data_IF_994375970385
#
_entry.id   IF_994375970385
#
_cell.length_a   1.000
_cell.length_b   1.000
_cell.length_c   1.000
_cell.angle_alpha   90.00
_cell.angle_beta   90.00
_cell.angle_gamma   90.00
#
_symmetry.space_group_name_H-M   'P 1'
#
loop_
_entity.id
_entity.type
_entity.pdbx_description
1 polymer ?
#
# COMPACT_ATOMS: atom_id res chain seq x y z
N UNK A 1 -17.79 -20.31 7.54
CA UNK A 1 -18.59 -18.83 6.77
C UNK A 1 -17.76 -18.98 4.94
N UNK A 2 -16.75 -18.47 4.71
CA UNK A 2 -16.37 -18.24 3.90
C UNK A 2 -15.87 -19.39 3.13
N UNK A 3 -15.41 -20.29 3.68
CA UNK A 3 -14.56 -21.57 3.21
C UNK A 3 -16.16 -22.47 2.43
N UNK A 4 -17.34 -22.66 3.12
CA UNK A 4 -18.69 -23.30 2.95
C UNK A 4 -19.26 -22.16 1.76
N UNK A 5 -19.42 -21.01 1.75
CA UNK A 5 -19.66 -20.13 0.57
C UNK A 5 -18.99 -20.33 -0.79
N UNK A 6 -17.78 -20.41 -0.81
CA UNK A 6 -16.78 -20.95 -1.87
C UNK A 6 -16.89 -22.06 -2.35
N UNK A 7 -17.33 -22.93 -1.75
CA UNK A 7 -17.59 -24.66 -2.16
C UNK A 7 -18.92 -24.58 -2.70
N UNK A 8 -20.17 -23.40 -2.37
CA UNK A 8 -21.48 -23.66 -2.59
C UNK A 8 -21.21 -23.05 -4.30
N UNK A 9 -20.46 -21.88 -3.96
CA UNK A 9 -20.00 -21.09 -5.59
C UNK A 9 -20.13 -21.60 -6.64
N UNK A 10 -18.51 -22.74 -6.08
CA UNK A 10 -17.85 -23.89 -6.90
C UNK A 10 -19.00 -24.84 -7.41
N UNK A 11 -19.61 -25.17 -6.89
CA UNK A 11 -20.73 -26.19 -7.16
C UNK A 11 -22.19 -25.74 -7.83
N UNK A 12 -22.22 -24.94 -7.54
CA UNK A 12 -23.46 -24.11 -8.53
C UNK A 12 -22.95 -24.06 -9.69
N UNK A 13 -21.69 -24.05 -10.84
CA UNK A 13 -21.39 -23.97 -11.87
C UNK A 13 -21.85 -22.57 -12.51
N UNK A 14 -21.81 -21.44 -12.00
CA UNK A 14 -22.09 -20.46 -12.70
C UNK A 14 -24.00 -19.98 -12.35
N UNK A 15 -24.26 -20.32 -11.20
CA UNK A 15 -25.37 -20.13 -11.13
C UNK A 15 -25.27 -19.24 -10.00
N UNK A 16 -26.15 -18.41 -9.31
CA UNK A 16 -25.76 -17.04 -8.47
C UNK A 16 -26.31 -18.11 -7.12
N UNK A 17 -25.20 -18.03 -6.56
CA UNK A 17 -25.40 -18.43 -4.74
C UNK A 17 -25.35 -17.11 -3.93
N UNK A 18 -26.33 -17.12 -2.78
CA UNK A 18 -26.73 -15.97 -1.90
C UNK A 18 -25.17 -15.71 -0.87
N UNK A 19 -24.59 -14.89 -0.93
CA UNK A 19 -23.33 -14.45 -0.15
C UNK A 19 -24.05 -14.20 1.07
N UNK A 20 -23.10 -14.62 2.25
CA UNK A 20 -23.40 -14.63 3.99
C UNK A 20 -23.84 -13.24 3.84
N UNK A 21 -24.73 -12.97 4.77
CA UNK A 21 -25.46 -11.53 5.26
C UNK A 21 -24.23 -10.25 5.27
N UNK A 22 -23.44 -10.61 5.89
CA UNK A 22 -22.26 -9.69 6.22
C UNK A 22 -21.80 -9.36 5.09
N UNK A 23 -21.35 -10.14 4.34
CA UNK A 23 -20.56 -9.48 2.92
C UNK A 23 -21.77 -9.28 1.82
N UNK A 24 -23.12 -9.51 1.92
CA UNK A 24 -23.71 -9.19 0.96
C UNK A 24 -24.04 -7.49 1.52
N UNK A 25 -24.26 -7.39 2.33
CA UNK A 25 -24.28 -5.89 3.29
C UNK A 25 -23.09 -4.76 2.65
N UNK A 26 -22.05 -5.58 2.44
CA UNK A 26 -20.90 -4.61 1.92
C UNK A 26 -21.01 -4.85 0.35
N UNK A 27 -22.25 -5.18 -0.43
CA UNK A 27 -21.89 -5.37 -1.39
C UNK A 27 -20.83 -6.27 -2.61
N UNK A 28 -20.16 -6.98 -1.87
CA UNK A 28 -18.89 -8.02 -1.95
C UNK A 28 -19.81 -9.05 -2.30
N UNK A 29 -18.72 -10.15 -3.37
CA UNK A 29 -19.38 -11.11 -4.18
C UNK A 29 -18.36 -12.33 -3.77
N UNK A 30 -17.07 -12.10 -3.64
CA UNK A 30 -15.57 -12.31 -2.86
C UNK A 30 -15.13 -12.45 -2.18
N UNK A 31 -14.68 -13.14 -1.44
CA UNK A 31 -14.03 -13.42 0.51
C UNK A 31 -13.19 -12.22 -0.02
N UNK A 32 -12.51 -12.23 -0.73
CA UNK A 32 -11.39 -11.00 -1.07
C UNK A 32 -11.25 -9.71 -1.26
N UNK A 33 -12.54 -9.46 -1.50
CA UNK A 33 -13.42 -7.73 -1.84
C UNK A 33 -13.80 -7.53 -0.67
N UNK A 34 -14.58 -8.29 0.37
CA UNK A 34 -15.02 -8.69 1.48
C UNK A 34 -13.64 -8.03 2.69
N UNK A 35 -12.26 -8.95 2.42
CA UNK A 35 -11.47 -8.35 3.53
C UNK A 35 -11.12 -7.05 2.95
N UNK A 36 -10.61 -6.63 1.48
CA UNK A 36 -10.39 -5.56 1.18
C UNK A 36 -11.27 -4.42 2.05
N UNK A 37 -12.61 -4.24 1.74
CA UNK A 37 -13.42 -3.23 2.49
C UNK A 37 -13.80 -3.35 3.38
N UNK A 38 -13.62 -4.16 4.39
CA UNK A 38 -13.28 -4.39 5.93
C UNK A 38 -11.70 -3.58 6.27
N UNK A 39 -10.75 -4.14 5.63
CA UNK A 39 -9.69 -3.35 6.04
C UNK A 39 -9.51 -2.03 5.65
N UNK A 40 -9.79 -1.89 4.48
CA UNK A 40 -10.17 -0.25 4.25
C UNK A 40 -10.43 0.84 4.87
N UNK A 41 -11.87 0.31 6.04
CA UNK A 41 -12.29 0.45 6.83
C UNK A 41 -11.60 0.97 8.24
N UNK A 42 -10.73 0.24 8.45
CA UNK A 42 -10.03 0.62 9.60
C UNK A 42 -9.03 1.96 9.35
N UNK A 43 -9.06 3.08 10.93
CA UNK A 43 -8.49 3.85 10.72
C UNK A 43 -7.12 3.65 10.31
N UNK A 44 -6.28 3.96 9.56
CA UNK A 44 -4.82 3.90 9.05
C UNK A 44 -3.86 3.93 10.71
N UNK A 45 -3.99 4.59 11.85
CA UNK A 45 -3.27 4.37 12.90
C UNK A 45 -3.86 3.18 13.47
N UNK A 46 -4.87 2.54 13.22
CA UNK A 46 -5.03 1.24 14.26
C UNK A 46 -5.12 -0.36 13.15
N UNK A 47 -5.01 0.25 12.20
CA UNK A 47 -4.25 -1.07 10.99
C UNK A 47 -3.19 -1.84 11.95
N UNK A 48 -2.50 -1.30 12.32
CA UNK A 48 -1.30 -2.62 13.46
C UNK A 48 -2.02 -3.28 14.18
N UNK A 49 -2.33 -2.33 15.28
CA UNK A 49 -3.19 -2.95 16.25
C UNK A 49 -4.00 -3.72 16.12
N UNK A 50 -4.92 -3.53 15.13
CA UNK A 50 -5.87 -4.26 15.21
C UNK A 50 -5.68 -5.99 14.50
N UNK A 51 -4.32 -5.50 13.59
CA UNK A 51 -3.54 -7.09 12.88
C UNK A 51 -3.27 -7.69 14.17
N UNK A 52 -2.38 -7.43 14.89
CA UNK A 52 -2.21 -7.65 16.19
C UNK A 52 -2.89 -8.58 16.93
N UNK A 53 -3.96 -8.46 17.39
CA UNK A 53 -5.08 -8.90 17.93
C UNK A 53 -5.55 -10.24 17.20
N UNK A 54 -5.25 -10.15 15.78
CA UNK A 54 -5.34 -11.39 14.96
C UNK A 54 -5.14 -12.81 15.33
N UNK A 55 -6.01 -13.43 15.50
CA UNK A 55 -5.10 -15.26 15.88
C UNK A 55 -4.65 -15.75 14.50
N UNK A 56 -3.96 -16.71 14.94
CA UNK A 56 -2.81 -16.53 13.89
C UNK A 56 -4.05 -17.58 12.17
N UNK A 57 -4.80 -18.19 12.63
CA UNK A 57 -5.14 -19.04 11.93
C UNK A 57 -5.77 -17.94 10.55
N UNK A 58 -6.37 -16.75 11.21
CA UNK A 58 -7.01 -15.47 10.47
C UNK A 58 -5.80 -15.13 9.79
N UNK A 59 -4.81 -14.80 10.56
CA UNK A 59 -3.48 -13.85 9.64
C UNK A 59 -3.22 -15.25 8.59
N UNK A 60 -3.21 -16.11 8.12
CA UNK A 60 -2.67 -17.23 7.63
C UNK A 60 -3.50 -17.25 6.23
N UNK A 61 -4.96 -16.98 6.46
CA UNK A 61 -6.07 -16.90 5.76
C UNK A 61 -6.10 -15.67 4.86
N UNK A 62 -5.60 -14.48 5.10
CA UNK A 62 -5.14 -13.33 4.85
C UNK A 62 -4.22 -13.11 3.78
N UNK A 63 -3.17 -14.00 4.15
CA UNK A 63 -1.65 -14.35 3.33
C UNK A 63 -2.18 -15.14 2.05
N UNK A 64 -3.26 -15.84 2.39
CA UNK A 64 -3.33 -16.31 1.23
C UNK A 64 -4.02 -15.80 0.02
N UNK A 65 -5.36 -14.68 0.59
CA UNK A 65 -5.64 -13.70 -0.64
C UNK A 65 -4.83 -12.84 -0.37
N UNK A 66 -3.80 -12.24 0.07
CA UNK A 66 -3.28 -10.85 -0.57
C UNK A 66 -2.73 -11.55 -2.10
N UNK A 67 -1.84 -12.21 -2.28
CA UNK A 67 -1.58 -12.36 -4.07
C UNK A 67 -2.74 -11.73 -4.57
N UNK A 68 -4.09 -12.19 -5.09
CA UNK A 68 -4.83 -11.90 -5.18
C UNK A 68 -5.22 -10.11 -5.33
N UNK A 69 -5.10 -9.88 -4.25
CA UNK A 69 -5.79 -8.92 -3.83
C UNK A 69 -4.36 -7.80 -4.38
N UNK A 70 -3.37 -8.01 -4.50
CA UNK A 70 -1.94 -7.25 -4.99
C UNK A 70 -1.92 -6.99 -6.34
N UNK A 71 -2.43 -8.05 -7.11
CA UNK A 71 -2.77 -7.80 -8.24
C UNK A 71 -4.05 -6.41 -8.38
N UNK A 72 -4.50 -6.72 -8.11
CA UNK A 72 -5.37 -5.43 -8.66
C UNK A 72 -4.62 -3.47 -8.22
N UNK A 73 -4.85 -2.84 -8.97
CA UNK A 73 -3.62 -1.68 -8.91
C UNK A 73 -3.94 -0.65 -8.15
N UNK A 74 -5.27 -1.03 -7.28
CA UNK A 74 -6.06 -0.34 -6.24
C UNK A 74 -5.72 -0.64 -4.82
N UNK A 75 -5.47 0.73 -4.35
CA UNK A 75 -4.88 1.04 -2.73
C UNK A 75 -3.78 -0.36 -2.45
N UNK A 76 -2.48 -0.19 -2.94
CA UNK A 76 -1.19 -0.87 -2.76
C UNK A 76 -0.40 -0.40 -1.96
N UNK A 77 -0.20 0.76 -1.04
CA UNK A 77 -0.04 1.17 -0.23
C UNK A 77 -0.42 0.46 0.92
N UNK A 78 -2.38 0.00 1.44
CA UNK A 78 -2.69 -0.41 2.05
C UNK A 78 -2.16 -2.05 2.46
N UNK A 79 -2.35 -2.66 1.11
CA UNK A 79 -2.18 -4.22 1.20
C UNK A 79 -0.44 -4.70 1.23
N UNK A 80 0.05 -3.85 1.04
CA UNK A 80 1.79 -3.69 0.64
C UNK A 80 2.29 -3.53 2.86
N UNK A 81 1.22 -2.87 3.42
CA UNK A 81 1.48 -2.23 5.17
C UNK A 81 0.86 -3.12 5.51
N UNK A 82 -0.12 -3.61 5.22
CA UNK A 82 -0.67 -5.09 6.13
C UNK A 82 -0.13 -6.47 5.49
N UNK A 83 0.43 -6.41 4.48
CA UNK A 83 1.38 -7.92 4.09
C UNK A 83 2.53 -7.74 4.75
N UNK A 84 3.66 -6.23 5.11
CA UNK A 84 4.28 -6.49 6.02
C UNK A 84 4.50 -6.55 7.10
N UNK A 85 3.47 -6.23 7.75
CA UNK A 85 3.38 -6.10 9.49
C UNK A 85 2.60 -7.36 9.77
N UNK A 86 1.84 -8.16 8.80
CA UNK A 86 1.56 -10.03 8.91
C UNK A 86 2.77 -10.41 9.67
N UNK A 87 3.88 -10.45 8.07
CA UNK A 87 5.23 -11.08 7.81
C UNK A 87 5.89 -10.47 9.17
N UNK A 88 5.85 -8.79 10.03
CA UNK A 88 6.98 -8.85 10.71
C UNK A 88 6.64 -9.93 12.27
N UNK A 89 5.14 -9.62 12.63
CA UNK A 89 4.92 -10.23 13.69
C UNK A 89 4.40 -11.43 13.81
N UNK A 90 3.82 -12.16 12.31
CA UNK A 90 4.02 -13.68 12.38
C UNK A 90 5.03 -14.35 11.65
N UNK A 91 6.90 -13.53 11.57
CA UNK A 91 7.57 -14.51 11.12
C UNK A 91 7.71 -15.53 10.77
N UNK A 92 8.33 -15.94 12.12
CA UNK A 92 8.30 -17.22 12.07
C UNK A 92 7.71 -18.71 12.01
N UNK A 93 5.93 -18.88 12.59
CA UNK A 93 5.18 -19.72 12.35
C UNK A 93 4.97 -19.72 10.49
N UNK A 94 4.58 -18.44 9.92
CA UNK A 94 4.19 -18.29 8.86
C UNK A 94 5.66 -19.07 8.05
N UNK A 95 6.92 -18.89 8.28
CA UNK A 95 7.96 -19.22 7.69
C UNK A 95 7.73 -20.77 7.79
N UNK A 96 7.67 -21.06 8.73
CA UNK A 96 7.51 -23.10 9.48
C UNK A 96 6.43 -23.67 8.40
N UNK A 97 5.41 -22.85 7.78
CA UNK A 97 4.28 -23.53 6.91
C UNK A 97 4.84 -23.37 5.96
N UNK A 98 4.97 -24.51 5.06
CA UNK A 98 5.79 -24.43 3.78
C UNK A 98 4.62 -24.61 2.78
N UNK A 99 3.26 -24.55 2.93
CA UNK A 99 1.82 -24.46 2.31
C UNK A 99 1.56 -22.78 2.30
N UNK A 100 2.39 -21.91 2.77
CA UNK A 100 2.41 -20.53 2.55
C UNK A 100 3.67 -20.14 2.31
N UNK A 101 4.53 -20.83 2.04
CA UNK A 101 5.52 -19.89 1.36
C UNK A 101 5.47 -19.57 -0.28
N UNK A 102 4.89 -20.32 -1.07
CA UNK A 102 4.30 -19.75 -2.16
C UNK A 102 3.47 -18.77 -2.55
N UNK A 103 2.80 -18.12 -1.14
CA UNK A 103 2.17 -16.90 -1.28
C UNK A 103 2.48 -16.05 -0.48
N UNK A 104 4.09 -16.05 -0.06
CA UNK A 104 5.02 -15.06 0.13
C UNK A 104 5.73 -14.44 -0.36
N UNK A 105 6.39 -15.55 -1.23
CA UNK A 105 6.73 -15.22 -2.57
C UNK A 105 6.10 -14.94 -3.50
N UNK A 106 5.12 -15.37 -3.96
CA UNK A 106 4.29 -14.10 -4.71
C UNK A 106 3.39 -13.22 -4.32
N UNK A 107 3.49 -12.55 -2.94
CA UNK A 107 3.32 -11.50 -1.80
C UNK A 107 4.54 -10.39 -2.73
N UNK A 108 5.77 -10.84 -2.07
CA UNK A 108 7.19 -10.53 -2.28
C UNK A 108 6.86 -9.57 -4.02
N UNK A 109 7.01 -10.66 -4.71
CA UNK A 109 6.89 -10.15 -6.42
C UNK A 109 6.15 -9.30 -6.88
N UNK A 110 5.18 -9.23 -6.11
CA UNK A 110 3.60 -8.20 -6.92
C UNK A 110 4.00 -6.62 -6.00
N UNK A 111 4.06 -7.31 -4.74
CA UNK A 111 4.55 -5.88 -3.80
C UNK A 111 5.36 -5.13 -4.73
N UNK A 112 6.40 -5.72 -4.24
CA UNK A 112 7.72 -5.03 -5.03
C UNK A 112 7.57 -4.40 -6.67
N UNK A 113 6.87 -5.36 -7.44
CA UNK A 113 6.19 -4.31 -8.70
C UNK A 113 5.12 -3.15 -8.61
N UNK A 114 4.14 -3.31 -7.89
CA UNK A 114 3.43 -2.11 -7.35
C UNK A 114 3.92 -1.25 -6.89
N UNK A 115 4.72 -1.17 -5.68
CA UNK A 115 5.36 -0.16 -5.20
C UNK A 115 6.28 0.76 -6.46
N UNK A 116 7.00 0.05 -6.85
CA UNK A 116 8.28 0.21 -8.19
C UNK A 116 7.04 1.20 -9.00
N UNK A 117 6.22 0.50 -9.75
CA UNK A 117 5.77 1.35 -10.33
C UNK A 117 4.53 2.70 -9.44
N UNK A 118 4.17 2.45 -8.32
CA UNK A 118 3.53 4.13 -7.86
C UNK A 118 4.86 4.84 -7.44
N UNK A 119 6.07 4.32 -7.23
CA UNK A 119 6.90 5.60 -7.35
C UNK A 119 7.46 5.93 -8.65
N UNK A 120 7.40 5.01 -9.12
CA UNK A 120 8.30 5.92 -10.77
C UNK A 120 6.95 6.54 -11.31
N UNK A 121 5.59 6.45 -11.05
CA UNK A 121 4.68 7.67 -11.29
C UNK A 121 4.73 8.72 -10.59
N UNK A 122 4.85 8.63 -9.41
CA UNK A 122 4.94 10.00 -8.44
C UNK A 122 6.51 10.39 -8.62
N UNK A 123 7.52 9.92 -8.67
CA UNK A 123 8.59 10.36 -8.48
C UNK A 123 8.69 11.28 -10.18
N UNK A 124 8.62 10.25 -11.42
CA UNK A 124 8.16 11.32 -12.68
C UNK A 124 7.35 12.42 -13.24
N UNK A 125 5.82 12.01 -12.19
CA UNK A 125 5.08 13.78 -12.17
C UNK A 125 5.43 14.20 -11.34
N UNK A 126 6.36 14.38 -10.17
CA UNK A 126 7.02 15.11 -9.17
C UNK A 126 8.18 15.85 -9.81
N UNK A 127 8.92 15.12 -11.26
CA UNK A 127 9.85 16.01 -11.74
C UNK A 127 9.57 16.52 -12.95
N UNK A 128 8.58 16.07 -13.83
CA UNK A 128 7.51 17.08 -14.69
C UNK A 128 7.35 18.41 -14.42
N UNK A 129 6.54 18.08 -12.50
CA UNK A 129 6.09 19.24 -12.19
C UNK A 129 7.32 20.42 -11.46
N UNK A 130 8.40 20.02 -11.43
CA UNK A 130 9.75 21.26 -10.92
C UNK A 130 9.83 21.27 -12.28
N UNK A 131 10.47 20.51 -13.19
CA UNK A 131 11.13 21.23 -14.48
C UNK A 131 9.56 22.27 -14.92
N UNK A 132 8.98 22.04 -14.98
CA UNK A 132 7.54 22.92 -15.29
C UNK A 132 7.82 24.23 -14.24
N UNK A 133 7.74 23.93 -13.41
CA UNK A 133 7.93 25.42 -12.30
C UNK A 133 9.07 26.41 -12.45
N UNK A 134 10.29 25.64 -12.74
CA UNK A 134 11.75 26.20 -12.92
C UNK A 134 11.52 26.42 -14.49
N UNK A 135 10.78 26.70 -15.27
CA UNK A 135 10.46 26.90 -16.67
C UNK A 135 9.61 28.37 -16.70
N UNK A 136 8.66 28.34 -15.62
CA UNK A 136 7.63 29.52 -15.62
C UNK A 136 8.96 30.40 -14.90
N UNK A 137 9.40 29.89 -13.52
CA UNK A 137 9.95 30.76 -13.02
C UNK A 137 10.93 31.81 -13.75
N UNK A 138 12.00 31.09 -15.21
CA UNK A 138 13.29 31.59 -15.46
C UNK A 138 12.54 32.42 -16.86
N UNK A 139 10.46 32.36 -17.08
CA UNK A 139 10.47 33.11 -17.97
C UNK A 139 9.63 34.16 -17.57
N UNK A 140 9.14 34.15 -16.15
CA UNK A 140 8.70 35.50 -15.38
C UNK A 140 9.50 36.64 -14.88
N UNK A 141 10.63 36.00 -14.59
CA UNK A 141 11.97 36.96 -13.90
C UNK A 141 11.16 36.67 -12.68
N UNK A 142 10.27 36.65 -12.20
CA UNK A 142 10.34 36.46 -10.62
C UNK A 142 10.75 35.27 -9.56
N UNK A 143 11.86 34.85 -9.39
CA UNK A 143 12.31 34.09 -8.29
C UNK A 143 11.42 33.98 -7.09
N UNK A 144 10.40 33.05 -7.46
CA UNK A 144 9.69 33.02 -6.21
C UNK A 144 10.39 32.86 -4.76
N UNK A 145 9.91 33.99 -3.95
CA UNK A 145 10.30 33.78 -2.63
C UNK A 145 10.89 33.38 -1.66
N UNK A 146 11.09 31.81 -1.53
CA UNK A 146 11.47 30.76 -1.08
C UNK A 146 12.73 31.07 -1.59
N UNK A 147 13.13 30.52 -2.62
CA UNK A 147 14.48 30.07 -2.62
C UNK A 147 15.53 31.69 -3.00
N UNK A 148 14.87 32.82 -3.25
CA UNK A 148 15.54 33.78 -3.09
C UNK A 148 15.81 33.83 -1.54
N UNK A 149 15.28 33.25 -0.65
CA UNK A 149 15.58 33.83 0.51
C UNK A 149 16.49 32.62 1.40
N UNK A 150 16.80 31.58 0.56
CA UNK A 150 17.54 30.52 0.96
C UNK A 150 18.86 30.90 -0.02
N UNK A 151 18.89 31.87 -1.23
CA UNK A 151 20.09 31.79 -1.60
C UNK A 151 20.80 32.94 -0.99
N UNK A 152 20.22 34.36 -0.52
CA UNK A 152 20.26 35.18 0.69
C UNK A 152 20.94 34.35 1.76
N UNK A 153 20.36 33.65 2.24
CA UNK A 153 21.00 33.05 3.74
C UNK A 153 22.44 32.30 3.57
N UNK A 154 22.19 31.79 2.79
CA UNK A 154 23.48 31.24 2.13
C UNK A 154 24.81 31.92 1.64
N UNK A 155 24.35 33.04 1.42
CA UNK A 155 25.10 34.18 0.81
C UNK A 155 25.61 35.17 2.04
N UNK A 156 24.87 35.27 3.12
CA UNK A 156 25.30 35.52 4.53
C UNK A 156 25.94 35.01 5.28
N UNK A 157 25.77 33.62 5.17
CA UNK A 157 26.83 32.68 6.01
C UNK A 157 28.28 32.78 5.26
N UNK A 158 27.83 32.47 3.87
CA UNK A 158 29.40 32.40 3.19
C UNK A 158 30.13 33.85 3.68
N UNK A 159 29.50 34.95 3.24
CA UNK A 159 29.97 36.39 3.97
C UNK A 159 30.72 36.10 5.08
N UNK A 160 29.59 35.83 6.18
CA UNK A 160 30.65 36.05 8.26
C UNK A 160 31.40 34.59 8.18
N UNK A 161 32.03 33.54 7.43
CA UNK A 161 32.52 32.69 7.43
C UNK A 161 34.14 33.21 7.00
N UNK A 162 34.03 35.00 5.90
CA UNK A 162 35.33 34.94 4.96
C UNK A 162 35.36 36.35 5.65
N UNK A 163 34.76 36.96 6.85
CA UNK A 163 34.85 37.76 8.04
C UNK A 163 35.23 37.23 9.37
N UNK A 164 35.51 35.94 9.46
CA UNK A 164 36.11 35.44 10.49
C UNK A 164 37.41 34.69 10.41
N UNK A 165 38.08 34.76 9.62
CA UNK A 165 39.10 34.22 8.84
C UNK A 165 40.14 35.09 8.60
#
# INVERSE_FOLDING_TARGET
MGAEYQKEVSEARGQFVQPPILMAAYNCNTAEDFLFETVKKIRSSELEEALLLLPFSAACDIVRMLPTLLDRSDHAELLCRLALFLLKVHHAPLIANHGLLKHLIQIQAKATMRLNEQRDMVGYNMHALQWMRRDIESADSEQLFHDATVARRSRDKRARTRQAA
#
